data_IF_729561453377
#
_entry.id   IF_729561453377
#
_cell.length_a   1.000
_cell.length_b   1.000
_cell.length_c   1.000
_cell.angle_alpha   90.00
_cell.angle_beta   90.00
_cell.angle_gamma   90.00
#
_symmetry.space_group_name_H-M   'P 1'
#
loop_
_entity.id
_entity.type
_entity.pdbx_description
1 polymer ?
#
# COMPACT_ATOMS: atom_id res chain seq x y z
N UNK A 1 -15.42 -4.86 22.54
CA UNK A 1 -14.02 -4.80 21.17
C UNK A 1 -14.73 -4.70 20.42
N UNK A 2 -14.80 -3.05 20.49
CA UNK A 2 -15.61 -1.58 19.44
C UNK A 2 -14.25 -0.66 18.91
N UNK A 3 -13.49 -1.06 18.86
CA UNK A 3 -12.00 0.09 18.57
C UNK A 3 -12.27 0.29 17.29
N UNK A 4 -12.69 -0.92 16.74
CA UNK A 4 -12.26 -1.21 14.76
C UNK A 4 -12.65 -0.10 14.01
N UNK A 5 -13.92 0.49 14.07
CA UNK A 5 -14.74 1.41 13.28
C UNK A 5 -14.32 2.54 13.55
N UNK A 6 -13.86 3.38 14.66
CA UNK A 6 -13.34 4.90 14.61
C UNK A 6 -12.15 5.38 12.86
N UNK A 7 -10.86 3.89 13.63
CA UNK A 7 -9.95 4.67 12.57
C UNK A 7 -10.10 4.50 11.22
N UNK A 8 -11.06 3.87 10.77
CA UNK A 8 -11.37 4.05 9.26
C UNK A 8 -11.81 5.31 8.89
N UNK A 9 -12.32 6.08 9.66
CA UNK A 9 -12.92 7.57 9.64
C UNK A 9 -12.22 8.43 8.83
N UNK A 10 -11.02 8.43 9.09
CA UNK A 10 -9.68 9.45 8.79
C UNK A 10 -8.80 9.06 7.22
N UNK A 11 -9.63 8.09 7.02
CA UNK A 11 -8.94 7.72 5.55
C UNK A 11 -8.88 8.07 4.51
N UNK A 12 -7.89 8.70 3.62
CA UNK A 12 -7.66 9.58 2.55
C UNK A 12 -8.52 8.72 1.33
N UNK A 13 -8.60 9.14 0.02
CA UNK A 13 -9.39 8.61 -0.68
C UNK A 13 -7.60 7.76 -1.38
N UNK A 14 -8.55 6.56 -1.96
CA UNK A 14 -7.41 5.29 -1.82
C UNK A 14 -6.76 5.80 -3.19
N UNK A 15 -5.35 5.53 -3.10
CA UNK A 15 -4.62 5.51 -4.19
C UNK A 15 -4.40 4.45 -4.78
N UNK A 16 -4.00 4.16 -6.40
CA UNK A 16 -3.81 3.12 -7.18
C UNK A 16 -2.35 3.24 -7.44
N UNK A 17 -1.27 2.59 -7.56
CA UNK A 17 -0.01 2.06 -7.46
C UNK A 17 0.44 1.17 -8.52
N UNK A 18 0.85 1.24 -9.73
CA UNK A 18 0.97 0.38 -10.38
C UNK A 18 3.13 -0.37 -9.91
N UNK A 19 3.44 -1.13 -10.20
CA UNK A 19 5.01 -1.66 -9.98
C UNK A 19 5.10 -2.63 -10.81
N UNK A 20 5.87 -1.87 -11.92
CA UNK A 20 6.54 -3.03 -12.60
C UNK A 20 8.00 -3.75 -12.36
N UNK A 21 8.21 -4.87 -12.95
CA UNK A 21 9.05 -5.82 -11.90
C UNK A 21 8.80 -5.97 -10.74
N UNK A 22 7.60 -6.35 -10.42
CA UNK A 22 7.19 -7.06 -8.79
C UNK A 22 7.77 -8.12 -8.58
N UNK A 23 8.18 -8.63 -9.14
CA UNK A 23 9.28 -9.93 -8.76
C UNK A 23 10.37 -9.68 -8.44
N UNK A 24 10.52 -8.50 -8.74
CA UNK A 24 12.47 -8.40 -8.27
C UNK A 24 12.58 -8.25 -6.44
N UNK A 25 14.02 -8.57 -5.98
CA UNK A 25 13.97 -8.24 -5.02
C UNK A 25 13.88 -6.80 -4.44
N UNK A 26 14.28 -5.85 -5.01
CA UNK A 26 14.06 -4.58 -4.74
C UNK A 26 12.24 -4.54 -4.81
N UNK A 27 11.59 -4.35 -5.70
CA UNK A 27 9.80 -4.65 -5.50
C UNK A 27 9.66 -5.18 -4.26
N UNK A 28 10.02 -6.45 -3.51
CA UNK A 28 10.01 -6.86 -2.82
C UNK A 28 10.17 -6.38 -1.17
N UNK A 29 11.01 -5.35 -1.13
CA UNK A 29 11.11 -4.32 0.04
C UNK A 29 10.27 -3.21 0.15
N UNK A 30 9.79 -2.77 -1.44
CA UNK A 30 9.52 -1.51 -1.32
C UNK A 30 8.14 -1.50 -1.40
N UNK A 31 7.23 -3.02 -1.70
CA UNK A 31 5.99 -3.24 -1.54
C UNK A 31 5.65 -3.44 -0.13
N UNK A 32 6.56 -3.59 0.80
CA UNK A 32 6.57 -3.84 2.62
C UNK A 32 6.20 -2.11 2.89
N UNK A 33 7.25 -1.67 2.36
CA UNK A 33 7.29 -0.22 2.79
C UNK A 33 6.24 0.52 2.65
N UNK A 34 5.44 0.20 1.29
CA UNK A 34 4.13 0.89 1.01
C UNK A 34 2.51 0.20 1.17
N UNK A 35 2.82 -0.71 1.88
CA UNK A 35 1.58 -1.51 2.47
C UNK A 35 1.69 -1.42 4.03
N UNK A 36 2.61 -0.56 4.70
CA UNK A 36 2.97 -0.53 6.18
C UNK A 36 2.43 0.80 6.01
N UNK A 37 2.19 1.83 5.12
CA UNK A 37 1.87 3.12 5.11
C UNK A 37 3.21 4.34 5.52
N UNK A 38 4.18 3.14 5.35
CA UNK A 38 5.78 4.32 5.72
C UNK A 38 5.78 5.52 4.90
N UNK A 39 5.45 5.14 3.67
CA UNK A 39 5.43 6.30 2.16
C UNK A 39 4.26 7.28 2.29
N UNK A 40 3.33 6.64 2.23
CA UNK A 40 2.14 7.88 2.45
C UNK A 40 1.48 8.26 3.57
N UNK A 41 1.73 7.18 4.58
CA UNK A 41 0.79 7.90 5.73
C UNK A 41 -0.19 6.51 6.46
N UNK A 42 -0.23 6.28 7.64
CA UNK A 42 -0.95 5.00 8.14
C UNK A 42 -2.29 5.30 8.03
N UNK A 43 -3.00 6.62 7.62
CA UNK A 43 -4.42 6.98 7.13
C UNK A 43 -4.74 6.95 5.63
N UNK A 44 -3.74 6.40 4.67
CA UNK A 44 -3.82 6.30 2.79
C UNK A 44 -3.89 4.79 2.91
N UNK A 45 -5.05 4.72 2.56
CA UNK A 45 -5.36 3.47 1.84
C UNK A 45 -4.68 3.54 0.38
N UNK A 46 -4.29 2.13 -0.04
CA UNK A 46 -3.44 1.65 -1.35
C UNK A 46 -4.31 0.76 -2.18
N UNK A 47 -3.67 0.66 -3.60
CA UNK A 47 -4.46 -0.90 -4.28
C UNK A 47 -2.78 -0.82 -5.33
N UNK A 48 -2.41 -1.93 -4.91
CA UNK A 48 -1.36 -1.90 -5.61
C UNK A 48 -1.56 -3.18 -6.64
N UNK A 49 -1.23 -2.39 -8.21
CA UNK A 49 -1.14 -3.19 -9.42
C UNK A 49 0.29 -3.94 -9.67
N UNK A 50 0.32 -4.89 -9.33
CA UNK A 50 1.81 -5.62 -9.72
C UNK A 50 1.98 -6.21 -11.20
N UNK A 51 2.29 -5.67 -11.83
CA UNK A 51 3.27 -5.69 -13.47
C UNK A 51 4.48 -6.71 -13.14
N UNK A 52 4.60 -7.94 -13.99
CA UNK A 52 5.70 -8.64 -13.86
C UNK A 52 6.40 -8.10 -15.13
N UNK A 53 7.82 -8.42 -14.99
CA UNK A 53 8.92 -8.10 -15.97
C UNK A 53 8.40 -9.52 -17.17
N UNK A 54 8.37 -9.44 -18.90
CA UNK A 54 9.16 -10.28 -19.50
C UNK A 54 10.19 -10.92 -19.60
#
# INVERSE_FOLDING_TARGET
MCLQEEETKSWKKLINIAVSGAAGMISNHLLFKLASGEVFGPNQPIALKLLGSE
#
